data_IF_005673865259
#
_entry.id   IF_005673865259
#
_cell.length_a   1.000
_cell.length_b   1.000
_cell.length_c   1.000
_cell.angle_alpha   90.00
_cell.angle_beta   90.00
_cell.angle_gamma   90.00
#
_symmetry.space_group_name_H-M   'P 1'
#
loop_
_entity.id
_entity.type
_entity.pdbx_description
1 polymer ?
#
# COMPACT_ATOMS: atom_id res chain seq x y z
N UNK A 1 1.31 -21.24 6.51
CA UNK A 1 1.27 -20.11 5.37
C UNK A 1 2.43 -19.92 4.71
N UNK A 2 3.27 -19.02 5.89
CA UNK A 2 4.64 -18.72 5.54
C UNK A 2 5.80 -19.49 4.78
N UNK A 3 6.08 -20.80 5.75
CA UNK A 3 6.69 -21.89 5.09
C UNK A 3 6.47 -22.10 3.40
N UNK A 4 4.72 -22.40 3.53
CA UNK A 4 4.40 -21.92 1.72
C UNK A 4 4.63 -21.71 1.01
N UNK A 5 4.74 -20.01 1.35
CA UNK A 5 5.16 -18.71 0.76
C UNK A 5 6.49 -18.95 0.20
N UNK A 6 7.00 -19.12 0.96
CA UNK A 6 8.68 -19.53 1.11
C UNK A 6 9.03 -21.06 0.22
N UNK A 7 8.47 -21.93 0.26
CA UNK A 7 8.53 -23.08 -0.54
C UNK A 7 8.21 -23.35 -2.03
N UNK A 8 6.96 -22.08 -1.95
CA UNK A 8 6.47 -21.79 -3.48
C UNK A 8 6.71 -20.72 -3.83
N UNK A 9 7.45 -19.74 -3.70
CA UNK A 9 7.72 -18.62 -4.27
C UNK A 9 6.70 -17.89 -4.92
N UNK A 10 5.32 -17.75 -4.09
CA UNK A 10 3.56 -17.63 -4.83
C UNK A 10 3.27 -17.17 -3.47
N UNK A 11 2.62 -16.18 -4.01
CA UNK A 11 1.22 -15.60 -3.09
C UNK A 11 -0.28 -16.33 -3.17
N UNK A 12 -0.92 -17.02 -4.11
CA UNK A 12 -1.50 -17.61 -4.58
C UNK A 12 -2.29 -18.45 -3.44
N UNK A 13 -3.39 -18.43 -2.27
CA UNK A 13 -3.37 -19.52 -1.72
C UNK A 13 -3.75 -21.04 -2.43
N UNK A 14 -3.78 -20.92 -3.56
CA UNK A 14 -3.92 -22.48 -4.26
C UNK A 14 -2.13 -23.11 -4.43
N UNK A 15 -1.52 -21.94 -4.85
CA UNK A 15 0.03 -22.29 -4.94
C UNK A 15 0.81 -22.56 -3.57
N UNK A 16 0.40 -21.80 -2.54
CA UNK A 16 0.53 -21.87 -1.43
C UNK A 16 0.20 -23.56 -0.70
N UNK A 17 -1.52 -24.18 -1.19
CA UNK A 17 -1.37 -25.06 -0.61
C UNK A 17 -0.89 -26.48 -1.24
N UNK A 18 -0.60 -26.47 -2.69
CA UNK A 18 0.31 -26.84 -3.57
C UNK A 18 1.41 -27.40 -2.39
N UNK A 19 2.16 -26.28 -2.60
CA UNK A 19 4.38 -26.12 -1.85
C UNK A 19 4.06 -27.39 -0.60
N UNK A 20 2.33 -26.83 0.15
CA UNK A 20 2.65 -27.29 1.29
C UNK A 20 2.69 -28.92 1.89
N UNK A 21 2.45 -29.85 0.44
CA UNK A 21 2.19 -31.30 0.09
C UNK A 21 1.34 -31.77 1.45
N UNK A 22 0.35 -31.74 1.80
CA UNK A 22 -0.38 -31.93 2.64
C UNK A 22 -1.45 -33.37 2.28
N UNK A 23 -1.65 -34.20 2.88
CA UNK A 23 -2.40 -35.74 2.82
C UNK A 23 -3.67 -35.30 2.66
N UNK A 24 -4.57 -33.87 2.93
CA UNK A 24 -5.73 -33.71 2.66
C UNK A 24 -5.96 -32.92 1.04
N UNK A 25 -7.41 -33.20 0.77
CA UNK A 25 -7.58 -31.83 -0.40
C UNK A 25 -7.25 -30.70 -0.23
N UNK A 26 -6.86 -30.52 -1.73
CA UNK A 26 -6.14 -28.91 -2.12
C UNK A 26 -7.10 -27.67 -1.42
N UNK A 27 -8.19 -28.25 -1.55
CA UNK A 27 -9.46 -27.49 -1.29
C UNK A 27 -9.72 -27.09 0.23
N UNK A 28 -9.83 -28.45 0.65
CA UNK A 28 -9.32 -28.19 2.48
C UNK A 28 -8.11 -27.54 3.17
N UNK A 29 -7.16 -27.67 2.33
CA UNK A 29 -5.72 -27.16 2.72
C UNK A 29 -6.03 -25.37 2.48
N UNK A 30 -6.85 -24.90 1.56
CA UNK A 30 -6.74 -23.28 1.19
C UNK A 30 -8.39 -22.80 1.94
N UNK A 31 -9.26 -23.64 2.35
CA UNK A 31 -10.45 -23.09 3.37
C UNK A 31 -9.63 -23.13 4.20
N UNK A 32 -8.95 -24.47 5.37
CA UNK A 32 -8.04 -23.98 6.32
C UNK A 32 -7.33 -22.49 6.32
N UNK A 33 -6.55 -22.07 5.60
CA UNK A 33 -5.59 -21.24 5.30
C UNK A 33 -6.12 -20.08 4.84
N UNK A 34 -7.18 -19.76 4.40
CA UNK A 34 -8.39 -18.61 4.40
C UNK A 34 -8.67 -18.11 5.97
N UNK A 35 -9.25 -19.29 6.23
CA UNK A 35 -9.74 -19.29 7.48
C UNK A 35 -8.95 -18.66 8.74
N UNK A 36 -7.80 -19.29 9.06
CA UNK A 36 -6.42 -18.62 9.56
C UNK A 36 -5.82 -17.25 9.04
N UNK A 37 -6.09 -16.87 7.73
CA UNK A 37 -5.88 -15.88 7.50
C UNK A 37 -6.58 -14.80 7.99
N UNK A 38 -8.23 -14.93 7.97
CA UNK A 38 -9.43 -14.50 8.19
C UNK A 38 -9.44 -14.13 9.84
N UNK A 39 -8.88 -15.16 10.62
CA UNK A 39 -9.15 -15.05 11.79
C UNK A 39 -7.62 -14.33 12.55
N UNK A 40 -6.62 -14.02 11.65
CA UNK A 40 -5.43 -13.26 11.79
C UNK A 40 -5.36 -12.06 12.97
N UNK A 41 -5.23 -11.83 13.79
CA UNK A 41 -5.20 -10.41 15.04
C UNK A 41 -3.79 -9.34 14.66
N UNK A 42 -3.00 -10.29 14.35
CA UNK A 42 -1.41 -10.06 15.00
C UNK A 42 -1.03 -9.31 13.76
N UNK A 43 -1.89 -8.56 12.68
CA UNK A 43 -1.43 -7.38 11.76
C UNK A 43 -0.68 -6.55 12.48
N UNK A 44 -0.90 -5.83 13.42
CA UNK A 44 -0.32 -4.72 13.87
C UNK A 44 0.85 -4.94 14.50
N UNK A 45 1.39 -5.87 15.56
CA UNK A 45 2.21 -6.41 15.72
C UNK A 45 3.82 -6.63 14.98
N UNK A 46 3.06 -7.66 13.61
CA UNK A 46 3.83 -7.89 12.34
C UNK A 46 3.92 -6.86 11.51
N UNK A 47 3.37 -5.74 11.62
CA UNK A 47 3.84 -4.72 10.40
C UNK A 47 4.74 -3.67 11.69
N UNK A 48 4.52 -3.64 13.04
CA UNK A 48 5.55 -2.93 13.84
C UNK A 48 7.28 -3.79 14.06
N UNK A 49 6.69 -5.18 14.05
CA UNK A 49 8.47 -5.52 13.70
C UNK A 49 8.77 -5.52 12.33
N UNK A 50 8.04 -5.88 11.25
CA UNK A 50 8.85 -5.33 10.26
C UNK A 50 9.48 -4.13 9.44
N UNK A 51 8.41 -3.12 10.16
CA UNK A 51 9.20 -1.98 10.18
C UNK A 51 10.26 -1.05 10.84
N UNK A 52 10.47 -2.27 12.29
CA UNK A 52 11.74 -2.16 12.40
C UNK A 52 12.79 -2.91 12.10
N UNK A 53 12.45 -3.93 11.12
CA UNK A 53 13.52 -4.70 10.58
C UNK A 53 14.04 -3.27 9.34
N UNK A 54 13.18 -3.12 8.33
CA UNK A 54 13.18 -2.27 7.56
C UNK A 54 14.17 -0.96 7.88
N UNK A 55 14.22 -0.20 9.38
CA UNK A 55 14.67 0.77 9.97
C UNK A 55 16.09 0.35 9.95
N UNK A 56 16.51 -0.99 10.13
CA UNK A 56 17.81 -1.12 10.03
C UNK A 56 18.76 -0.89 8.90
N UNK A 57 17.94 -0.83 7.90
CA UNK A 57 18.56 -1.14 6.00
C UNK A 57 18.44 0.30 5.36
N UNK A 58 17.81 1.20 6.29
CA UNK A 58 17.78 2.29 5.71
C UNK A 58 18.71 3.56 6.62
N UNK A 59 19.25 4.33 5.58
CA UNK A 59 19.74 5.79 6.71
C UNK A 59 19.06 6.44 7.23
N UNK A 60 19.07 7.44 8.37
CA UNK A 60 17.83 7.80 9.13
C UNK A 60 17.61 8.93 8.54
N UNK A 61 17.89 9.93 7.99
CA UNK A 61 17.47 11.56 8.59
C UNK A 61 17.61 11.88 6.49
N UNK A 62 18.07 10.61 5.69
CA UNK A 62 17.66 11.12 4.48
C UNK A 62 17.30 10.06 2.91
N UNK A 63 16.72 9.10 4.07
CA UNK A 63 15.73 8.22 3.26
C UNK A 63 14.66 8.75 1.84
N UNK A 64 14.43 8.14 0.85
CA UNK A 64 13.26 8.66 0.33
C UNK A 64 12.12 7.63 0.41
N UNK A 65 11.40 8.14 0.41
CA UNK A 65 9.85 7.51 0.44
C UNK A 65 9.64 8.04 -0.65
N UNK A 66 8.92 6.41 -1.64
CA UNK A 66 8.19 7.31 -2.49
C UNK A 66 6.70 6.73 -2.01
N UNK A 67 5.68 7.73 -2.63
CA UNK A 67 4.27 7.18 -2.44
C UNK A 67 3.51 7.30 -3.68
N UNK A 68 2.55 6.16 -3.99
CA UNK A 68 2.21 6.13 -5.32
C UNK A 68 0.31 5.64 -5.15
N UNK A 69 -0.33 6.28 -5.54
CA UNK A 69 -1.64 5.68 -5.76
C UNK A 69 -1.89 4.23 -7.07
N UNK A 70 -2.50 3.58 -6.68
CA UNK A 70 -2.73 2.55 -8.05
C UNK A 70 -4.31 1.69 -8.08
N UNK A 71 -4.60 1.03 -9.02
CA UNK A 71 -5.89 0.56 -8.66
C UNK A 71 -6.07 -0.90 -8.82
N UNK A 72 -6.85 -1.71 -8.38
CA UNK A 72 -7.25 -3.22 -8.59
C UNK A 72 -8.56 -3.32 -9.67
N UNK A 73 -8.66 -3.71 -10.80
CA UNK A 73 -9.42 -3.85 -11.68
C UNK A 73 -9.90 -5.12 -11.31
N UNK A 74 -11.13 -5.33 -11.37
CA UNK A 74 -11.74 -6.84 -11.07
C UNK A 74 -13.12 -6.68 -11.73
N UNK A 75 -12.94 -6.34 -14.15
CA UNK A 75 -14.16 -6.37 -14.39
C UNK A 75 -15.04 -7.71 -14.45
N UNK A 76 -14.70 -9.07 -13.84
CA UNK A 76 -14.91 -10.57 -14.33
C UNK A 76 -15.98 -10.85 -13.10
N UNK A 77 -15.79 -9.59 -11.43
CA UNK A 77 -16.01 -10.01 -10.40
C UNK A 77 -17.15 -9.55 -10.18
N UNK A 78 -18.24 -10.24 -9.69
CA UNK A 78 -19.53 -10.00 -9.20
C UNK A 78 -19.96 -10.14 -7.59
N UNK A 79 -18.91 -10.80 -6.67
CA UNK A 79 -19.44 -11.40 -5.45
C UNK A 79 -18.64 -10.76 -4.28
N UNK A 80 -17.69 -10.09 -4.99
CA UNK A 80 -16.57 -9.30 -4.06
C UNK A 80 -17.23 -8.34 -3.50
N UNK A 81 -16.84 -8.26 -1.70
CA UNK A 81 -17.55 -7.04 -1.16
C UNK A 81 -17.25 -5.30 -1.67
N UNK A 82 -17.93 -4.71 -1.44
CA UNK A 82 -17.27 -3.18 -1.47
C UNK A 82 -16.85 -2.98 -2.94
N UNK A 83 -17.09 -3.68 -3.86
CA UNK A 83 -16.80 -3.06 -4.85
C UNK A 83 -17.06 -2.08 -5.63
N UNK A 84 -16.43 -0.84 -6.14
CA UNK A 84 -16.68 0.55 -6.75
C UNK A 84 -16.30 0.44 -8.41
N UNK A 85 -16.96 1.75 -8.91
CA UNK A 85 -16.47 1.89 -9.62
C UNK A 85 -14.89 2.69 -9.76
N UNK A 86 -14.07 1.86 -10.24
CA UNK A 86 -12.50 3.35 -10.56
C UNK A 86 -12.47 3.01 -11.89
N UNK A 87 -11.47 3.80 -12.10
CA UNK A 87 -10.72 3.92 -13.27
C UNK A 87 -9.49 3.25 -13.42
N UNK A 88 -9.54 2.02 -14.41
CA UNK A 88 -8.79 1.52 -14.44
C UNK A 88 -7.61 1.81 -15.11
N UNK A 89 -6.36 2.48 -14.42
CA UNK A 89 -5.09 3.70 -15.10
C UNK A 89 -4.37 2.52 -16.54
N UNK A 90 -4.20 1.36 -16.53
CA UNK A 90 -3.66 0.52 -17.86
C UNK A 90 -4.91 0.55 -18.95
N UNK A 91 -5.88 0.64 -18.69
CA UNK A 91 -7.02 0.45 -20.17
C UNK A 91 -6.93 2.40 -20.13
N UNK A 92 -7.35 2.82 -19.19
CA UNK A 92 -8.06 4.43 -19.12
C UNK A 92 -9.95 4.41 -18.91
N UNK A 93 -10.35 2.64 -18.75
CA UNK A 93 -11.77 2.90 -18.82
C UNK A 93 -12.51 2.60 -18.03
N UNK A 94 -13.95 2.94 -17.28
CA UNK A 94 -14.05 2.76 -16.39
C UNK A 94 -14.48 1.18 -15.79
N UNK A 95 -14.34 0.98 -14.47
CA UNK A 95 -14.33 -0.59 -14.54
C UNK A 95 -14.78 -0.52 -12.84
N UNK A 96 -15.48 -2.33 -12.90
CA UNK A 96 -15.08 -2.71 -10.90
C UNK A 96 -13.84 -2.96 -10.11
N UNK A 97 -13.67 -2.37 -9.24
CA UNK A 97 -11.90 -2.77 -8.57
C UNK A 97 -11.87 -1.97 -7.23
N UNK A 98 -10.78 -2.00 -6.36
CA UNK A 98 -10.71 -1.26 -6.08
C UNK A 98 -9.62 -0.58 -6.07
N UNK A 99 -8.95 0.45 -5.00
CA UNK A 99 -7.92 1.90 -5.26
C UNK A 99 -6.73 1.28 -3.99
N UNK A 100 -6.00 1.30 -4.40
CA UNK A 100 -4.60 1.45 -3.06
C UNK A 100 -3.78 2.56 -3.05
N UNK A 101 -3.40 2.72 -1.95
CA UNK A 101 -2.31 3.67 -1.62
C UNK A 101 -1.30 2.68 -1.24
N UNK A 102 0.35 2.87 -1.66
CA UNK A 102 1.42 2.19 -1.35
C UNK A 102 2.68 3.27 -0.61
N UNK A 103 3.10 2.68 0.15
CA UNK A 103 4.67 3.93 0.24
C UNK A 103 5.86 2.31 0.29
N UNK A 104 6.42 2.75 -0.43
CA UNK A 104 8.30 2.46 0.01
C UNK A 104 9.35 3.37 -0.10
N UNK A 105 10.56 2.61 0.97
CA UNK A 105 11.40 3.09 1.83
C UNK A 105 12.66 2.78 0.20
N UNK A 106 13.78 3.45 0.04
CA UNK A 106 14.45 3.25 -1.11
C UNK A 106 15.86 2.63 0.72
N UNK A 107 16.25 1.01 0.03
CA UNK A 107 17.27 1.36 1.11
C UNK A 107 18.95 2.01 0.75
N UNK A 108 19.36 1.94 1.90
CA UNK A 108 20.61 2.33 2.26
C UNK A 108 21.59 2.19 0.73
N UNK A 109 21.24 1.46 -0.20
CA UNK A 109 21.89 1.15 -1.53
C UNK A 109 21.22 1.96 -2.58
N UNK A 110 19.82 2.69 -2.28
CA UNK A 110 19.10 3.13 -3.35
C UNK A 110 18.44 2.12 -4.40
N UNK A 111 18.97 1.03 -4.32
CA UNK A 111 18.81 0.04 -5.16
C UNK A 111 17.42 -1.16 -4.94
N UNK A 112 16.90 -1.09 -3.79
CA UNK A 112 15.88 -2.29 -3.10
C UNK A 112 14.61 -1.33 -2.52
N UNK A 113 13.54 -1.63 -3.17
CA UNK A 113 12.28 -0.91 -2.91
C UNK A 113 11.95 -1.09 -1.64
N UNK A 114 11.91 -1.09 -0.66
CA UNK A 114 11.04 -1.58 1.04
C UNK A 114 9.48 -1.08 1.38
N UNK A 115 8.41 -1.89 1.17
CA UNK A 115 7.27 -1.50 1.21
C UNK A 115 7.11 -1.06 2.66
N UNK A 116 6.93 -0.07 3.14
CA UNK A 116 6.27 0.63 4.22
C UNK A 116 4.89 0.74 4.84
N UNK A 117 4.22 0.72 3.63
CA UNK A 117 2.77 0.83 3.99
C UNK A 117 2.05 0.55 2.66
N UNK A 118 0.60 0.35 2.78
CA UNK A 118 -0.26 -0.49 1.92
C UNK A 118 -1.59 -0.24 2.87
N UNK A 119 -2.47 -0.02 1.50
CA UNK A 119 -3.87 -0.12 1.80
C UNK A 119 -4.81 -0.11 0.72
N UNK A 120 -5.58 -1.08 0.74
CA UNK A 120 -6.26 -1.20 -0.09
C UNK A 120 -8.05 -0.70 0.46
N UNK A 121 -8.71 -0.24 -0.64
CA UNK A 121 -9.65 0.96 -0.14
C UNK A 121 -10.61 1.09 -0.90
N UNK A 122 -12.12 1.23 -0.77
CA UNK A 122 -13.18 1.34 -1.84
C UNK A 122 -14.10 2.56 -1.17
N UNK A 123 -14.40 3.09 -2.41
CA UNK A 123 -15.78 4.06 -2.15
C UNK A 123 -16.95 3.89 -1.70
N UNK A 124 -17.38 2.19 -2.01
CA UNK A 124 -18.46 1.65 -1.43
C UNK A 124 -18.21 0.85 0.07
N UNK A 125 -17.07 1.29 0.71
CA UNK A 125 -16.54 0.93 1.72
C UNK A 125 -17.56 1.68 3.02
N UNK A 126 -18.28 1.22 4.26
CA UNK A 126 -18.68 1.76 4.96
C UNK A 126 -17.76 2.77 5.60
N UNK A 127 -17.88 3.90 5.95
CA UNK A 127 -16.82 5.08 6.56
C UNK A 127 -15.92 5.42 5.36
N UNK A 128 -15.78 5.16 4.47
CA UNK A 128 -15.08 5.53 3.04
C UNK A 128 -15.74 7.22 3.45
N UNK A 129 -14.46 8.10 3.29
CA UNK A 129 -14.71 9.86 3.72
C UNK A 129 -14.31 9.88 1.71
N UNK A 130 -13.17 9.80 1.53
CA UNK A 130 -12.11 10.26 0.15
C UNK A 130 -10.91 9.69 -0.21
N UNK A 131 -10.25 9.75 -1.43
CA UNK A 131 -9.20 8.94 -1.44
C UNK A 131 -7.91 10.09 -1.13
N UNK A 132 -8.34 11.50 -0.64
CA UNK A 132 -7.69 12.43 -0.47
C UNK A 132 -7.21 12.03 1.23
N UNK A 133 -9.06 11.81 1.95
CA UNK A 133 -8.87 11.26 3.21
C UNK A 133 -7.77 9.99 3.67
N UNK A 134 -7.58 9.05 2.37
CA UNK A 134 -6.94 7.62 3.15
C UNK A 134 -5.64 8.15 2.28
N UNK A 135 -5.47 9.16 1.36
CA UNK A 135 -3.69 9.54 1.57
C UNK A 135 -3.16 10.39 3.02
N UNK A 136 -4.19 11.23 3.39
CA UNK A 136 -3.84 11.97 4.44
C UNK A 136 -3.38 11.14 5.87
N UNK A 137 -4.39 9.50 5.90
CA UNK A 137 -4.12 8.52 6.80
C UNK A 137 -2.55 7.90 6.21
N UNK A 138 -2.41 7.60 5.24
CA UNK A 138 -1.07 7.07 4.60
C UNK A 138 -0.12 7.78 5.07
N UNK A 139 0.17 9.60 4.53
CA UNK A 139 1.01 10.21 5.35
C UNK A 139 1.30 10.71 6.66
N UNK A 140 0.13 10.33 7.77
CA UNK A 140 0.41 10.67 8.85
C UNK A 140 1.06 9.14 9.66
N UNK A 141 0.82 7.63 9.28
CA UNK A 141 1.30 6.64 9.46
C UNK A 141 2.82 6.79 8.92
N UNK A 142 3.02 7.26 7.91
CA UNK A 142 4.34 7.65 7.46
C UNK A 142 5.83 8.69 8.73
N UNK A 143 4.71 9.68 8.82
CA UNK A 143 5.11 10.54 9.73
C UNK A 143 5.63 10.16 11.39
N UNK A 144 4.45 9.15 12.11
CA UNK A 144 4.81 8.53 13.25
C UNK A 144 5.82 7.64 13.23
N UNK A 145 5.93 7.15 11.56
CA UNK A 145 7.36 5.93 11.91
C UNK A 145 8.58 6.23 11.19
N UNK A 146 8.55 7.63 10.41
CA UNK A 146 9.89 8.14 10.04
C UNK A 146 10.51 9.11 10.00
N UNK A 147 11.53 9.82 10.27
CA UNK A 147 11.79 10.97 10.32
C UNK A 147 11.40 11.94 9.39
N UNK A 148 11.42 13.27 10.20
CA UNK A 148 11.03 14.50 9.48
C UNK A 148 11.84 14.78 8.41
N UNK A 149 13.05 14.41 8.47
CA UNK A 149 14.13 14.65 7.22
C UNK A 149 14.07 13.88 6.27
N UNK A 150 13.40 12.87 6.34
CA UNK A 150 13.02 11.84 4.88
C UNK A 150 12.63 12.50 4.17
N UNK A 151 12.65 12.63 3.03
CA UNK A 151 12.19 13.03 1.77
C UNK A 151 10.95 12.09 1.07
N UNK A 152 9.82 12.71 1.08
CA UNK A 152 8.45 12.16 0.64
C UNK A 152 8.63 12.57 -0.66
N UNK A 153 8.48 11.70 -1.57
CA UNK A 153 7.94 11.91 -3.52
C UNK A 153 6.58 11.31 -3.78
N UNK A 154 6.16 12.34 -4.14
CA UNK A 154 5.01 11.80 -5.01
C UNK A 154 4.48 12.45 -5.67
N UNK A 155 3.65 11.23 -7.06
CA UNK A 155 3.22 12.07 -8.23
C UNK A 155 2.64 13.29 -8.71
N UNK A 156 2.13 13.19 -9.86
CA UNK A 156 1.28 14.54 -10.44
C UNK A 156 -0.18 14.75 -9.56
N UNK A 157 -0.83 12.84 -9.08
CA UNK A 157 -2.06 12.95 -8.51
C UNK A 157 -1.79 13.41 -7.66
N UNK A 158 -0.69 13.80 -6.54
CA UNK A 158 -0.70 14.79 -5.10
C UNK A 158 -0.57 16.09 -5.44
N UNK A 159 -0.68 16.80 -6.68
CA UNK A 159 -0.57 17.60 -6.98
C UNK A 159 -1.83 19.02 -6.15
N UNK A 160 -2.24 18.77 -5.21
CA UNK A 160 -3.23 19.15 -4.69
C UNK A 160 -3.36 19.97 -3.51
N UNK A 161 -3.78 21.21 -3.01
CA UNK A 161 -3.43 22.07 -1.69
C UNK A 161 -3.23 21.32 -0.54
N UNK A 162 -4.31 20.29 -0.01
CA UNK A 162 -4.26 19.73 0.74
C UNK A 162 -2.85 19.07 0.97
N UNK A 163 -2.11 18.43 0.49
CA UNK A 163 -0.68 17.70 0.29
C UNK A 163 0.20 18.73 0.67
N UNK A 164 0.31 19.86 0.18
CA UNK A 164 0.86 21.09 0.56
C UNK A 164 1.18 21.40 1.94
N UNK A 165 -0.50 21.64 2.21
CA UNK A 165 -0.21 21.87 3.87
C UNK A 165 -0.13 21.43 4.65
N UNK A 166 -0.48 19.91 4.35
CA UNK A 166 0.02 18.83 5.16
C UNK A 166 1.64 19.01 5.61
N UNK A 167 2.19 18.52 4.34
CA UNK A 167 3.66 19.07 4.70
C UNK A 167 4.58 20.18 5.43
N UNK A 168 3.85 21.28 4.63
CA UNK A 168 4.31 22.46 5.51
C UNK A 168 3.63 22.91 6.90
N UNK A 169 3.05 22.37 6.93
CA UNK A 169 2.61 22.54 9.05
C UNK A 169 3.57 21.35 9.79
N UNK A 170 4.15 20.26 9.21
CA UNK A 170 4.72 19.22 9.65
C UNK A 170 6.19 19.68 9.33
N UNK A 171 6.77 20.77 8.59
CA UNK A 171 7.83 20.81 8.64
C UNK A 171 8.61 19.67 8.16
N UNK A 172 8.26 18.63 7.10
CA UNK A 172 8.38 17.46 6.54
C UNK A 172 8.86 17.58 5.50
N UNK A 173 9.90 17.04 4.64
CA UNK A 173 10.16 17.68 3.13
C UNK A 173 9.82 16.47 1.81
N UNK A 174 9.18 16.90 1.22
CA UNK A 174 8.74 16.57 0.18
C UNK A 174 9.03 17.03 -1.22
N UNK A 175 9.09 15.91 -2.45
CA UNK A 175 8.68 16.34 -4.01
C UNK A 175 7.35 15.87 -4.29
N UNK A 176 6.56 16.88 -4.82
CA UNK A 176 5.83 16.43 -5.45
C UNK A 176 5.59 16.92 -7.00
N UNK A 177 5.28 15.89 -8.10
CA UNK A 177 5.40 16.41 -9.85
C UNK A 177 4.45 17.33 -9.86
N UNK A 178 4.62 18.56 -9.71
CA UNK A 178 3.94 19.73 -9.86
C UNK A 178 3.09 19.58 -11.34
N UNK A 179 1.43 19.75 -11.69
CA UNK A 179 0.94 19.92 -12.76
C UNK A 179 1.19 21.48 -13.75
N UNK A 180 1.48 20.70 -14.69
CA UNK A 180 2.02 21.87 -16.22
C UNK A 180 0.72 23.42 -15.95
N UNK A 181 -0.21 23.34 -15.49
CA UNK A 181 -1.00 24.62 -15.22
C UNK A 181 -1.09 24.98 -13.42
N UNK A 182 -0.29 24.34 -12.61
CA UNK A 182 -0.55 24.89 -11.21
C UNK A 182 0.27 26.72 -11.65
N UNK A 183 -0.54 27.36 -10.99
CA UNK A 183 0.04 28.81 -10.68
C UNK A 183 0.81 28.68 -9.30
N UNK A 184 2.21 29.00 -9.26
CA UNK A 184 3.28 28.65 -8.29
C UNK A 184 3.24 30.78 -8.09
N UNK A 185 2.54 31.32 -7.12
CA UNK A 185 2.93 32.62 -6.54
C UNK A 185 4.48 32.31 -5.59
N UNK A 186 5.41 33.47 -6.25
CA UNK A 186 6.89 33.08 -5.60
C UNK A 186 6.72 34.62 -4.79
#
# INVERSE_FOLDING_TARGET
MIYGILAGNKLHLSEIARSLKEEVTLKKTMDRLSRNLNAFQEKQPLMQNYLTLVKQHIKDDYAVIVIDNSDIAKPASRKLEALSEIRDESTGEITQGYLTIEAAVLSESGKMPLPVYEKVFSAAENGFVSETHENLCCLKSLSENFSRKCIRTLDRGFDANDYYRYFLKRSERFVIRAKKNRNVNT
#
